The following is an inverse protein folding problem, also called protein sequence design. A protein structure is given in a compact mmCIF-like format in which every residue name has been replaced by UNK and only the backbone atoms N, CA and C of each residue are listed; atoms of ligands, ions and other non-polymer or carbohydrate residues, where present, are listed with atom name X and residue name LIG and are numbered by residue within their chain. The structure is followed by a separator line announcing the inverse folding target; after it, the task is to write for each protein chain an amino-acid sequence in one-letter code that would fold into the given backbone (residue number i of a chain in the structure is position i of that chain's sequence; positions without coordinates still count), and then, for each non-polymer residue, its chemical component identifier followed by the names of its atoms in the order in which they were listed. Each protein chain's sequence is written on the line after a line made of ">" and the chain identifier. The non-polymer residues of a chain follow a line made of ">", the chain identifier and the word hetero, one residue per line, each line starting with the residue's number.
data_IF_296954532595
#
_entry.id   IF_296954532595
#
_cell.length_a   1.000
_cell.length_b   1.000
_cell.length_c   1.000
_cell.angle_alpha   90.00
_cell.angle_beta   90.00
_cell.angle_gamma   90.00
#
_symmetry.space_group_name_H-M   'P 1'
#
loop_
_entity.id
_entity.type
_entity.pdbx_description
1 polymer ?
#
# COMPACT_ATOMS: atom_id res chain seq x y z
N UNK A 1 -40.32 1.17 25.82
CA UNK A 1 -38.86 1.79 26.16
C UNK A 1 -37.63 0.66 26.16
N UNK A 2 -37.80 -0.69 26.72
CA UNK A 2 -36.62 -1.62 26.96
C UNK A 2 -36.78 -2.00 25.36
N UNK A 3 -38.32 -2.61 24.56
CA UNK A 3 -37.83 -3.09 23.33
C UNK A 3 -37.59 -1.88 22.38
N UNK A 4 -37.56 -0.86 22.34
CA UNK A 4 -37.19 0.08 21.68
C UNK A 4 -35.72 0.45 21.63
N UNK A 5 -34.94 0.32 22.36
CA UNK A 5 -33.65 0.29 23.22
C UNK A 5 -33.01 -1.13 22.37
N UNK A 6 -33.63 -1.80 22.50
CA UNK A 6 -33.04 -3.65 22.05
C UNK A 6 -32.51 -3.08 20.38
N UNK A 7 -34.20 -2.48 19.72
CA UNK A 7 -34.27 -2.99 17.87
C UNK A 7 -32.98 -1.87 18.00
N UNK A 8 -32.99 -0.22 18.53
CA UNK A 8 -31.98 0.68 18.19
C UNK A 8 -30.15 -0.22 18.22
N UNK A 9 -29.98 -0.91 19.36
CA UNK A 9 -28.85 -1.48 19.12
C UNK A 9 -28.33 -2.37 17.91
N UNK A 10 -29.43 -3.29 17.90
CA UNK A 10 -29.21 -4.15 16.46
C UNK A 10 -29.42 -3.79 15.49
N UNK A 11 -29.81 -2.76 15.40
CA UNK A 11 -29.80 -1.87 13.81
C UNK A 11 -27.93 -1.40 13.96
N UNK A 12 -27.61 -0.35 15.09
CA UNK A 12 -26.41 -0.36 15.03
C UNK A 12 -25.56 -1.16 15.08
N UNK A 13 -25.39 -2.28 15.49
CA UNK A 13 -24.73 -3.44 15.24
C UNK A 13 -24.22 -4.38 13.88
N UNK A 14 -25.31 -4.26 13.43
CA UNK A 14 -25.93 -4.78 11.79
C UNK A 14 -24.77 -3.54 10.91
N UNK A 15 -25.49 -2.42 11.17
CA UNK A 15 -25.03 -1.35 10.44
C UNK A 15 -22.99 -0.92 10.76
N UNK A 16 -22.45 -1.27 11.70
CA UNK A 16 -21.25 -1.25 11.82
C UNK A 16 -20.75 -2.73 11.39
N UNK A 17 -21.58 -4.03 11.14
CA UNK A 17 -20.60 -5.20 10.43
C UNK A 17 -20.68 -4.85 9.14
N UNK A 18 -21.48 -4.56 8.32
CA UNK A 18 -22.28 -3.97 7.38
C UNK A 18 -20.54 -2.89 6.78
N UNK A 19 -20.50 -1.73 7.68
CA UNK A 19 -18.88 -1.12 7.63
C UNK A 19 -17.65 -2.56 7.45
N UNK A 20 -17.44 -2.87 7.84
CA UNK A 20 -16.48 -4.08 7.70
C UNK A 20 -16.11 -5.42 6.95
N UNK A 21 -17.12 -5.82 6.27
CA UNK A 21 -16.76 -6.58 5.51
C UNK A 21 -16.17 -5.90 4.15
N UNK A 22 -14.99 -6.34 3.47
CA UNK A 22 -14.27 -5.82 2.70
C UNK A 22 -15.59 -6.67 1.29
N UNK A 23 -15.19 -5.35 0.32
CA UNK A 23 -15.52 -5.95 -0.87
C UNK A 23 -15.72 -7.47 -1.33
N UNK A 24 -14.91 -8.23 -1.18
CA UNK A 24 -14.29 -9.89 -1.14
C UNK A 24 -14.43 -10.27 -0.01
N UNK A 25 -14.99 -11.64 -0.66
CA UNK A 25 -14.41 -13.02 0.44
C UNK A 25 -13.01 -13.35 1.12
N UNK A 26 -12.96 -13.60 2.09
CA UNK A 26 -11.57 -13.63 2.62
C UNK A 26 -11.01 -14.96 1.88
N UNK A 27 -10.09 -14.74 1.00
CA UNK A 27 -8.95 -16.01 0.73
C UNK A 27 -7.92 -17.06 1.64
N UNK A 28 -7.38 -18.15 0.82
CA UNK A 28 -6.21 -18.31 1.60
C UNK A 28 -5.26 -17.18 1.86
N UNK A 29 -4.88 -16.41 1.01
CA UNK A 29 -3.77 -15.87 0.95
C UNK A 29 -4.19 -14.26 2.12
N UNK A 30 -5.18 -13.53 2.09
CA UNK A 30 -5.35 -12.76 3.49
C UNK A 30 -5.29 -13.80 4.76
N UNK A 31 -5.38 -15.10 5.11
CA UNK A 31 -5.09 -15.83 6.30
C UNK A 31 -3.83 -15.74 6.40
N UNK A 32 -2.74 -16.20 5.14
CA UNK A 32 -1.36 -16.08 5.34
C UNK A 32 -1.05 -14.41 5.72
N UNK A 33 -1.46 -13.66 5.61
CA UNK A 33 -1.33 -12.18 5.51
C UNK A 33 -1.54 -11.98 7.19
N UNK A 34 -3.09 -12.11 7.70
CA UNK A 34 -2.77 -12.06 8.92
C UNK A 34 -1.63 -13.30 10.00
N UNK A 35 -1.79 -14.08 9.60
CA UNK A 35 -0.86 -14.95 10.39
C UNK A 35 1.03 -14.45 10.26
N UNK A 36 0.97 -14.02 9.21
CA UNK A 36 2.17 -13.34 8.71
C UNK A 36 2.52 -11.82 9.74
N UNK A 37 1.49 -11.41 9.93
CA UNK A 37 1.43 -10.28 10.72
C UNK A 37 1.12 -10.18 12.25
N UNK A 38 0.78 -11.30 12.71
CA UNK A 38 0.78 -11.65 14.32
C UNK A 38 2.56 -12.09 14.30
N UNK A 39 3.02 -12.84 13.60
CA UNK A 39 4.59 -13.31 13.56
C UNK A 39 5.49 -11.84 13.58
N UNK A 40 5.21 -11.12 12.50
CA UNK A 40 6.03 -9.92 12.29
C UNK A 40 6.06 -9.20 13.62
N UNK A 41 4.33 -8.66 14.12
CA UNK A 41 4.67 -7.97 16.00
C UNK A 41 5.06 -8.69 16.59
N UNK A 42 5.18 -9.85 16.90
CA UNK A 42 6.06 -10.76 17.77
C UNK A 42 7.80 -9.97 17.50
N UNK A 43 8.06 -10.29 16.00
CA UNK A 43 9.46 -10.44 15.60
C UNK A 43 10.01 -8.68 15.96
N UNK A 44 9.24 -7.93 16.09
CA UNK A 44 9.49 -6.64 16.42
C UNK A 44 9.58 -5.94 17.61
N UNK A 45 8.82 -6.64 18.63
CA UNK A 45 8.97 -6.47 19.83
C UNK A 45 9.93 -6.94 20.60
N UNK A 46 10.35 -8.33 20.00
CA UNK A 46 11.93 -8.74 20.04
C UNK A 46 12.53 -8.03 19.70
N UNK A 47 12.61 -7.43 18.74
CA UNK A 47 13.96 -7.04 17.86
C UNK A 47 13.19 -5.38 17.67
N UNK A 48 13.25 -4.89 18.39
CA UNK A 48 12.68 -3.14 17.94
C UNK A 48 13.90 -2.87 17.05
N UNK A 49 13.60 -2.39 16.21
CA UNK A 49 14.52 -1.13 14.86
C UNK A 49 14.71 -0.27 15.31
N UNK A 50 16.28 -0.06 14.74
CA UNK A 50 16.76 0.97 15.52
C UNK A 50 16.33 2.36 14.57
N UNK A 51 15.80 2.34 13.40
CA UNK A 51 15.19 3.12 12.96
C UNK A 51 14.00 4.18 13.85
N UNK A 52 13.38 3.10 14.63
CA UNK A 52 12.51 3.72 15.37
C UNK A 52 10.94 3.52 14.51
N UNK A 53 10.82 3.11 13.54
CA UNK A 53 9.49 2.25 12.65
C UNK A 53 9.07 1.14 13.42
N UNK A 54 8.05 1.44 13.29
CA UNK A 54 6.87 0.48 14.78
C UNK A 54 6.09 -0.04 14.11
N UNK A 55 4.93 -1.10 14.00
CA UNK A 55 3.98 -1.36 13.42
C UNK A 55 3.18 -0.15 13.66
N UNK A 56 2.66 0.45 14.22
CA UNK A 56 2.00 1.77 14.92
C UNK A 56 2.48 3.24 13.79
N UNK A 57 3.40 3.15 13.88
CA UNK A 57 4.07 4.27 13.04
C UNK A 57 4.16 3.54 11.40
N UNK A 58 4.25 2.81 11.18
CA UNK A 58 4.67 2.32 9.57
C UNK A 58 3.24 2.48 9.01
N UNK A 59 3.75 3.40 7.82
CA UNK A 59 2.81 3.09 6.57
C UNK A 59 1.81 2.09 5.99
N UNK A 60 0.86 2.20 6.55
CA UNK A 60 -0.43 1.13 6.02
C UNK A 60 0.18 0.68 4.41
N UNK A 61 0.06 0.05 3.50
CA UNK A 61 -0.39 -0.39 2.40
C UNK A 61 -1.56 -1.19 2.19
N UNK A 62 -2.86 -0.48 1.01
CA UNK A 62 -3.95 -0.82 0.99
C UNK A 62 -3.87 -1.56 -0.11
N UNK A 63 -4.81 -2.78 -0.19
CA UNK A 63 -5.48 -3.08 -1.64
C UNK A 63 -6.02 -1.93 -2.45
N UNK A 64 -6.26 -2.08 -3.89
CA UNK A 64 -6.47 -0.99 -4.73
C UNK A 64 -7.95 -0.70 -4.15
N UNK A 65 -8.58 -2.20 -4.39
CA UNK A 65 -10.39 -1.96 -4.27
C UNK A 65 -11.12 -1.67 -2.31
N UNK A 66 -9.72 -1.90 -1.96
CA UNK A 66 -10.22 -1.27 -0.47
C UNK A 66 -9.89 0.18 -0.26
N UNK A 67 -9.23 0.53 -1.02
CA UNK A 67 -9.47 2.41 -1.25
C UNK A 67 -10.81 3.06 -1.83
N UNK A 68 -11.03 3.59 -0.69
CA UNK A 68 -12.57 4.84 -1.31
C UNK A 68 -12.03 5.46 -2.44
N UNK A 69 -13.38 6.01 -2.67
CA UNK A 69 -13.02 6.62 -4.71
C UNK A 69 -12.17 7.79 -4.09
N UNK A 70 -12.12 8.64 -3.11
CA UNK A 70 -11.35 9.77 -2.76
C UNK A 70 -10.27 9.51 -3.42
N UNK A 71 -9.82 8.46 -2.19
CA UNK A 71 -8.25 7.85 -2.09
C UNK A 71 -7.81 7.53 -3.32
N UNK A 72 -8.53 6.33 -4.10
CA UNK A 72 -7.91 6.56 -5.50
C UNK A 72 -7.81 7.57 -6.45
N UNK A 73 -8.64 8.78 -6.11
CA UNK A 73 -8.76 10.16 -6.99
C UNK A 73 -7.48 11.03 -6.53
N UNK A 74 -6.73 10.11 -5.46
CA UNK A 74 -5.81 11.25 -4.97
C UNK A 74 -4.30 10.35 -5.52
N UNK A 75 -4.70 9.38 -5.85
CA UNK A 75 -3.31 8.50 -5.60
C UNK A 75 -2.88 8.91 -7.40
N UNK A 76 -4.08 8.63 -7.97
CA UNK A 76 -4.43 9.28 -9.72
C UNK A 76 -3.93 10.76 -9.63
N UNK A 77 -4.41 11.75 -9.04
CA UNK A 77 -3.72 13.21 -9.24
C UNK A 77 -2.37 12.61 -8.67
N UNK A 78 -1.53 12.54 -7.79
CA UNK A 78 -0.09 12.14 -7.70
C UNK A 78 0.27 11.67 -8.65
N UNK A 79 0.15 10.41 -9.45
CA UNK A 79 0.88 9.81 -10.77
C UNK A 79 0.77 10.79 -11.38
N UNK A 80 -0.40 11.49 -12.20
CA UNK A 80 -0.48 12.47 -12.82
C UNK A 80 0.90 13.81 -13.08
N UNK A 81 0.79 14.07 -11.13
CA UNK A 81 1.91 14.98 -11.04
C UNK A 81 2.91 14.52 -11.45
N UNK A 82 3.62 13.80 -11.32
CA UNK A 82 4.91 12.84 -11.80
C UNK A 82 4.99 13.06 -13.54
N UNK A 83 3.66 12.85 -13.93
CA UNK A 83 3.67 12.96 -15.28
C UNK A 83 4.01 14.37 -15.71
N UNK A 84 3.43 15.03 -15.37
CA UNK A 84 3.59 16.52 -15.44
C UNK A 84 5.02 17.38 -15.12
N UNK A 85 5.50 17.10 -14.16
CA UNK A 85 6.71 17.61 -14.07
C UNK A 85 8.18 16.91 -14.60
N UNK A 86 9.24 17.85 -15.33
CA UNK A 86 10.04 17.61 -16.22
C UNK A 86 11.09 16.42 -15.87
N UNK A 87 11.28 16.05 -16.51
CA UNK A 87 12.23 14.51 -15.94
C UNK A 87 13.47 15.21 -15.68
N UNK A 88 14.04 14.28 -14.76
CA UNK A 88 15.44 14.86 -14.00
C UNK A 88 16.82 14.36 -14.45
N UNK A 89 16.43 12.85 -15.55
CA UNK A 89 17.67 13.02 -16.10
C UNK A 89 18.28 13.35 -17.47
N UNK A 90 19.83 13.74 -17.74
CA UNK A 90 20.60 14.48 -18.18
C UNK A 90 20.16 14.34 -19.80
N UNK A 91 19.75 14.81 -20.51
CA UNK A 91 19.05 14.60 -21.88
C UNK A 91 20.04 13.68 -23.10
N UNK A 92 21.43 13.45 -22.55
CA UNK A 92 22.45 13.11 -23.74
C UNK A 92 22.10 11.40 -22.71
N UNK A 93 21.52 10.89 -21.60
CA UNK A 93 21.50 9.66 -21.16
C UNK A 93 19.85 9.40 -21.69
N UNK A 94 19.42 10.20 -21.41
CA UNK A 94 17.75 9.56 -21.99
C UNK A 94 16.75 10.39 -22.62
N UNK A 95 17.17 10.96 -23.66
CA UNK A 95 17.06 11.82 -24.53
C UNK A 95 15.38 11.54 -24.90
N UNK A 96 14.66 10.35 -24.88
CA UNK A 96 13.65 10.09 -24.58
C UNK A 96 12.54 10.30 -23.63
N UNK A 97 13.12 10.61 -22.06
CA UNK A 97 12.83 11.06 -21.20
C UNK A 97 11.92 12.63 -21.49
N UNK A 98 10.77 12.67 -20.70
CA UNK A 98 9.73 13.69 -20.68
C UNK A 98 9.32 14.40 -19.72
N UNK A 99 9.01 13.01 -18.57
CA UNK A 99 8.53 13.92 -17.46
C UNK A 99 9.22 12.98 -16.32
N UNK A 100 8.86 13.24 -14.92
CA UNK A 100 8.96 12.33 -13.74
C UNK A 100 8.96 11.14 -13.60
N UNK A 101 7.98 10.64 -14.42
CA UNK A 101 7.62 9.37 -14.49
C UNK A 101 8.83 8.81 -15.46
N UNK A 102 8.83 9.14 -15.88
CA UNK A 102 9.81 8.34 -17.25
C UNK A 102 10.70 8.39 -16.55
N UNK A 103 11.74 9.03 -15.54
CA UNK A 103 12.48 8.57 -14.68
C UNK A 103 12.97 7.43 -14.19
N UNK A 104 11.77 6.71 -13.65
CA UNK A 104 11.52 5.57 -12.80
C UNK A 104 11.19 4.46 -14.17
N UNK A 105 10.79 4.64 -15.02
CA UNK A 105 10.84 3.62 -16.20
C UNK A 105 12.43 3.90 -16.75
N UNK A 106 13.29 4.76 -17.03
CA UNK A 106 14.60 4.63 -17.69
C UNK A 106 15.04 4.06 -16.59
N UNK A 107 15.50 4.30 -15.35
CA UNK A 107 15.89 3.38 -13.92
C UNK A 107 15.58 1.64 -14.20
N UNK A 108 14.38 1.65 -14.47
CA UNK A 108 14.00 0.42 -14.49
C UNK A 108 14.42 -0.72 -15.82
N UNK A 109 14.60 -0.01 -16.95
CA UNK A 109 15.30 0.03 -18.33
C UNK A 109 16.74 -0.58 -18.12
N UNK A 110 17.14 0.62 -17.29
CA UNK A 110 18.66 0.38 -17.35
C UNK A 110 18.98 -0.79 -16.58
N UNK A 111 18.34 -0.65 -15.48
CA UNK A 111 19.01 -1.69 -14.43
C UNK A 111 18.44 -3.19 -14.86
N UNK A 112 17.33 -3.41 -15.86
CA UNK A 112 16.49 -4.84 -15.58
C UNK A 112 17.43 -5.60 -15.43
N UNK A 113 18.39 -5.76 -15.85
CA UNK A 113 19.50 -7.27 -16.14
C UNK A 113 19.76 -7.70 -14.82
N UNK A 114 20.38 -6.52 -13.81
CA UNK A 114 20.29 -6.42 -12.65
C UNK A 114 19.78 -6.57 -11.84
N UNK A 115 18.05 -6.64 -11.83
CA UNK A 115 17.29 -6.67 -10.67
C UNK A 115 15.84 -7.21 -11.08
N UNK A 116 16.06 -8.67 -12.39
CA UNK A 116 15.17 -9.29 -12.41
C UNK A 116 16.21 -10.99 -12.41
N UNK A 117 15.64 -11.96 -11.76
CA UNK A 117 16.77 -13.68 -11.77
C UNK A 117 17.85 -12.91 -10.80
N UNK A 118 18.25 -11.79 -10.01
CA UNK A 118 19.22 -12.01 -9.55
C UNK A 118 18.84 -11.80 -7.97
N UNK A 119 19.73 -12.25 -6.60
CA UNK A 119 19.68 -12.30 -5.34
C UNK A 119 20.05 -10.53 -5.17
N UNK A 120 20.20 -9.89 -5.46
CA UNK A 120 20.34 -8.08 -5.85
C UNK A 120 20.36 -8.21 -4.02
N UNK A 121 22.24 -8.39 -3.66
CA UNK A 121 23.04 -8.15 -2.37
C UNK A 121 23.15 -6.84 -2.66
N UNK A 122 22.70 -6.07 -1.81
CA UNK A 122 23.32 -4.86 -1.70
C UNK A 122 24.49 -4.81 -1.02
N UNK A 123 25.47 -4.24 -1.78
CA UNK A 123 26.81 -3.88 -1.15
C UNK A 123 26.93 -2.74 -0.40
#
# INVERSE_FOLDING_TARGET
>A
MLLSIVVQLMVTALLAAQASAGLYPRDSVDRLQDSGMKKLKAYIAANPPESGCTIEKAIKRKEWSSLTRGERRLYIKAVKCLHSRPSKYPRSEAPGARSRFDDFVVTHVQQTMSIHGTARRNK
#
